data_IF_139432466778
#
_entry.id   IF_139432466778
#
_cell.length_a   1.000
_cell.length_b   1.000
_cell.length_c   1.000
_cell.angle_alpha   90.00
_cell.angle_beta   90.00
_cell.angle_gamma   90.00
#
_symmetry.space_group_name_H-M   'P 1'
#
loop_
_entity.id
_entity.type
_entity.pdbx_description
1 polymer ?
#
# COMPACT_ATOMS: atom_id res chain seq x y z
N UNK A 1 1.77 -16.57 23.62
CA UNK A 1 1.77 -16.85 22.35
C UNK A 1 3.12 -15.88 21.57
N UNK A 2 4.32 -16.12 21.35
CA UNK A 2 5.09 -15.62 21.10
C UNK A 2 4.82 -14.98 19.65
N UNK A 3 4.65 -13.51 19.71
CA UNK A 3 4.33 -12.97 18.48
C UNK A 3 4.90 -13.47 17.21
N UNK A 4 5.03 -13.43 15.99
CA UNK A 4 5.76 -13.84 15.30
C UNK A 4 6.19 -12.33 14.56
N UNK A 5 7.13 -12.34 14.70
CA UNK A 5 7.91 -10.99 13.61
C UNK A 5 7.53 -11.15 12.46
N UNK A 6 7.08 -10.03 12.15
CA UNK A 6 6.94 -9.74 10.53
C UNK A 6 8.58 -10.50 9.72
N UNK A 7 8.05 -10.96 8.80
CA UNK A 7 8.81 -11.51 7.85
C UNK A 7 9.65 -9.91 7.10
N UNK A 8 11.06 -10.20 6.83
CA UNK A 8 12.02 -8.81 6.25
C UNK A 8 11.37 -8.86 5.09
N UNK A 9 11.51 -7.71 4.18
CA UNK A 9 11.13 -7.15 3.03
C UNK A 9 12.27 -6.77 2.42
N UNK A 10 12.63 -7.78 1.37
CA UNK A 10 13.49 -7.29 0.38
C UNK A 10 13.24 -6.44 -1.30
N UNK A 11 12.88 -5.44 -1.49
CA UNK A 11 12.86 -5.04 -2.86
C UNK A 11 13.58 -5.06 -3.75
N UNK A 12 13.63 -5.42 -4.81
CA UNK A 12 14.70 -5.13 -5.79
C UNK A 12 13.82 -4.62 -7.09
N UNK A 13 15.00 -3.00 -7.03
CA UNK A 13 14.21 -2.40 -8.48
C UNK A 13 15.19 -2.44 -9.48
N UNK A 14 14.62 -3.60 -10.33
CA UNK A 14 15.17 -4.05 -11.72
C UNK A 14 15.12 -3.46 -12.55
N UNK A 15 14.47 -2.18 -12.85
CA UNK A 15 14.18 -1.40 -13.85
C UNK A 15 13.82 0.02 -13.93
N UNK A 16 13.96 1.03 -14.43
CA UNK A 16 13.27 2.38 -13.94
C UNK A 16 12.31 2.42 -15.53
N UNK A 17 12.30 1.34 -16.25
CA UNK A 17 11.64 1.44 -17.36
C UNK A 17 9.90 1.06 -17.38
N UNK A 18 9.12 1.55 -17.69
CA UNK A 18 7.38 1.10 -17.58
C UNK A 18 7.24 1.33 -18.98
N UNK A 19 6.01 0.99 -18.87
CA UNK A 19 5.50 0.74 -20.73
C UNK A 19 3.74 1.81 -20.53
N UNK A 20 3.89 2.06 -19.33
CA UNK A 20 2.14 2.75 -18.79
C UNK A 20 3.04 4.46 -18.47
N UNK A 21 1.80 5.31 -18.21
CA UNK A 21 2.55 6.56 -18.24
C UNK A 21 1.20 7.12 -16.94
N UNK A 22 0.85 6.24 -15.59
CA UNK A 22 -0.04 6.52 -14.72
C UNK A 22 -0.28 7.68 -14.08
N UNK A 23 -1.49 8.48 -14.21
CA UNK A 23 -1.52 9.79 -13.91
C UNK A 23 -1.29 10.31 -12.30
N UNK A 24 -0.81 9.15 -11.49
CA UNK A 24 -0.71 9.49 -10.32
C UNK A 24 0.72 9.02 -10.08
N UNK A 25 1.24 8.65 -10.78
CA UNK A 25 2.69 8.08 -10.67
C UNK A 25 3.34 8.39 -9.77
N UNK A 26 4.38 7.94 -9.08
CA UNK A 26 5.33 8.88 -7.91
C UNK A 26 6.60 8.75 -8.52
N UNK A 27 6.58 7.87 -9.26
CA UNK A 27 8.12 7.29 -10.36
C UNK A 27 8.42 8.56 -10.86
N UNK A 28 8.96 9.55 -10.70
CA UNK A 28 9.36 10.55 -11.81
C UNK A 28 10.25 10.76 -12.72
N UNK A 29 11.15 9.83 -12.10
CA UNK A 29 12.62 9.51 -13.09
C UNK A 29 12.94 8.56 -13.44
N UNK A 30 12.06 7.83 -14.47
CA UNK A 30 12.26 6.92 -15.23
C UNK A 30 13.28 6.89 -16.43
N UNK A 31 13.67 5.81 -16.58
CA UNK A 31 14.88 5.87 -17.66
C UNK A 31 14.84 4.20 -17.98
N UNK A 32 15.91 4.13 -18.66
CA UNK A 32 15.92 2.72 -19.69
C UNK A 32 17.02 1.97 -18.97
N UNK A 33 17.76 1.70 -17.76
CA UNK A 33 18.55 1.35 -16.95
C UNK A 33 17.75 0.06 -16.73
N UNK A 34 18.28 -1.08 -16.39
CA UNK A 34 17.72 -1.82 -15.72
C UNK A 34 19.10 -2.42 -15.12
N UNK A 35 18.86 -3.60 -13.69
CA UNK A 35 19.93 -4.03 -13.02
C UNK A 35 20.25 -5.61 -13.70
N UNK A 36 21.43 -5.26 -13.23
CA UNK A 36 22.74 -6.77 -13.63
C UNK A 36 22.32 -7.56 -13.06
N UNK A 37 22.15 -8.75 -13.59
CA UNK A 37 21.66 -10.00 -13.01
C UNK A 37 22.74 -11.08 -12.06
N UNK A 38 23.55 -10.74 -12.37
CA UNK A 38 24.87 -10.96 -11.16
C UNK A 38 25.02 -10.59 -9.76
N UNK A 39 24.59 -8.49 -10.18
CA UNK A 39 24.25 -8.56 -8.77
C UNK A 39 22.90 -8.50 -8.12
N UNK A 40 22.17 -8.73 -8.85
CA UNK A 40 20.88 -9.24 -8.18
C UNK A 40 21.07 -10.25 -7.49
N UNK A 41 21.55 -11.47 -8.11
CA UNK A 41 21.22 -12.66 -7.13
C UNK A 41 22.40 -12.45 -5.94
N UNK A 42 23.76 -12.02 -5.82
CA UNK A 42 24.40 -11.57 -5.15
C UNK A 42 23.69 -11.25 -3.94
N UNK A 43 23.32 -9.74 -4.78
CA UNK A 43 22.14 -9.33 -3.45
C UNK A 43 20.99 -10.04 -2.68
N UNK A 44 20.26 -10.81 -3.26
CA UNK A 44 19.63 -12.03 -2.68
C UNK A 44 20.33 -12.76 -1.53
N UNK A 45 21.55 -13.72 -2.33
CA UNK A 45 22.32 -14.17 -1.53
C UNK A 45 22.87 -13.75 0.08
N UNK A 46 23.17 -12.42 -0.09
CA UNK A 46 23.78 -11.60 0.69
C UNK A 46 22.30 -11.42 1.91
N UNK A 47 21.01 -11.04 0.95
CA UNK A 47 20.02 -11.06 2.37
C UNK A 47 19.11 -12.65 2.54
N UNK A 48 19.88 -13.84 2.16
CA UNK A 48 19.54 -14.87 2.73
C UNK A 48 19.80 -15.56 3.20
N UNK A 49 21.45 -14.98 3.47
CA UNK A 49 22.36 -15.67 4.54
C UNK A 49 22.80 -14.55 5.72
N UNK A 50 22.62 -13.46 5.60
CA UNK A 50 22.70 -12.69 6.77
C UNK A 50 21.46 -11.74 7.15
N UNK A 51 22.03 -11.17 8.45
CA UNK A 51 20.35 -10.40 9.19
C UNK A 51 19.65 -11.38 10.31
N UNK A 52 18.70 -10.39 11.30
CA UNK A 52 18.34 -11.44 12.05
C UNK A 52 16.95 -11.51 11.74
N UNK A 53 16.63 -12.02 11.01
CA UNK A 53 14.99 -12.34 10.80
C UNK A 53 15.15 -14.38 10.03
N UNK A 54 14.30 -14.65 10.04
CA UNK A 54 13.95 -15.92 9.95
C UNK A 54 13.24 -15.99 8.27
N UNK A 55 12.62 -15.23 7.86
CA UNK A 55 11.70 -15.11 6.78
C UNK A 55 11.92 -13.68 5.88
N UNK A 56 12.20 -13.98 4.61
CA UNK A 56 12.39 -13.29 3.71
C UNK A 56 11.37 -13.12 2.34
N UNK A 57 10.73 -11.88 2.20
CA UNK A 57 9.75 -11.78 1.25
C UNK A 57 10.87 -10.44 0.26
N UNK A 58 11.14 -11.11 -1.19
CA UNK A 58 11.69 -11.14 -2.21
C UNK A 58 11.26 -10.39 -3.29
N UNK A 59 10.69 -9.14 -3.67
CA UNK A 59 9.88 -8.52 -4.05
C UNK A 59 10.53 -7.60 -5.85
N UNK A 60 10.29 -8.04 -6.56
CA UNK A 60 10.85 -7.48 -7.84
C UNK A 60 9.66 -5.84 -8.05
N UNK A 61 10.08 -4.77 -8.05
CA UNK A 61 10.04 -3.88 -8.09
C UNK A 61 10.22 -2.57 -9.49
N UNK A 62 9.87 -1.49 -10.04
CA UNK A 62 10.11 -0.80 -10.40
C UNK A 62 9.35 0.03 -11.34
N UNK A 63 9.49 0.48 -12.65
CA UNK A 63 8.55 0.84 -13.63
C UNK A 63 7.43 -0.27 -13.77
N UNK A 64 7.89 -1.21 -14.28
CA UNK A 64 7.36 -2.24 -14.48
C UNK A 64 8.20 -3.28 -14.83
N UNK A 65 8.15 -4.35 -13.47
CA UNK A 65 8.87 -5.10 -13.48
C UNK A 65 9.35 -6.30 -14.80
N UNK A 66 7.65 -6.52 -15.12
CA UNK A 66 8.12 -7.71 -16.31
C UNK A 66 8.68 -7.55 -17.73
N UNK A 67 8.80 -5.66 -17.50
CA UNK A 67 9.58 -6.04 -18.97
C UNK A 67 10.91 -6.35 -19.27
N UNK A 68 11.50 -6.53 -17.55
CA UNK A 68 12.96 -6.96 -17.46
C UNK A 68 12.50 -8.57 -17.18
N UNK A 69 11.77 -9.31 -17.45
CA UNK A 69 11.25 -10.88 -16.92
C UNK A 69 12.50 -11.65 -17.11
N UNK A 70 13.32 -11.77 -18.14
CA UNK A 70 14.65 -12.29 -17.82
C UNK A 70 15.32 -12.46 -16.85
N UNK A 71 15.36 -11.47 -16.11
CA UNK A 71 16.23 -11.14 -14.43
C UNK A 71 15.13 -12.10 -13.76
N UNK A 72 13.93 -11.35 -13.38
CA UNK A 72 13.38 -12.28 -12.58
C UNK A 72 13.29 -13.67 -12.57
N UNK A 73 13.19 -14.16 -13.98
CA UNK A 73 13.33 -15.84 -14.15
C UNK A 73 14.70 -16.09 -13.67
N UNK A 74 15.23 -15.63 -14.07
CA UNK A 74 17.29 -16.19 -13.88
C UNK A 74 17.64 -16.15 -12.10
N UNK A 75 17.12 -14.89 -11.95
CA UNK A 75 16.81 -15.01 -10.24
C UNK A 75 16.55 -15.90 -9.58
N UNK A 76 15.19 -16.00 -9.89
CA UNK A 76 14.07 -16.62 -9.28
C UNK A 76 14.57 -18.33 -9.39
N UNK A 77 14.87 -18.76 -10.42
CA UNK A 77 15.88 -20.40 -10.99
C UNK A 77 16.84 -20.27 -10.45
N UNK A 78 17.89 -19.59 -10.39
CA UNK A 78 18.49 -19.74 -9.63
C UNK A 78 18.75 -20.20 -7.62
N UNK A 79 18.16 -19.14 -7.24
CA UNK A 79 17.48 -19.35 -6.17
C UNK A 79 16.92 -20.52 -5.77
N UNK A 80 15.56 -21.01 -6.30
CA UNK A 80 15.56 -22.13 -5.78
C UNK A 80 16.35 -23.41 -6.29
N UNK A 81 17.16 -23.20 -6.99
CA UNK A 81 18.17 -24.25 -7.24
C UNK A 81 19.31 -24.72 -6.15
N UNK A 82 19.26 -23.91 -5.06
CA UNK A 82 20.01 -23.79 -4.19
C UNK A 82 19.34 -23.91 -2.42
N UNK A 83 20.14 -24.38 -1.45
CA UNK A 83 19.80 -24.43 0.00
C UNK A 83 20.01 -22.81 0.80
N UNK A 84 18.76 -22.45 1.52
CA UNK A 84 19.25 -21.40 1.92
C UNK A 84 19.09 -21.50 3.26
N UNK A 85 19.69 -20.64 4.50
CA UNK A 85 19.47 -21.26 5.90
C UNK A 85 17.80 -19.84 6.35
N UNK A 86 17.36 -19.62 5.21
CA UNK A 86 15.67 -18.71 6.09
C UNK A 86 14.58 -19.08 4.79
N UNK A 87 13.85 -18.94 5.33
CA UNK A 87 12.47 -19.42 3.98
C UNK A 87 11.99 -17.95 3.38
N UNK A 88 11.75 -18.44 2.55
CA UNK A 88 11.44 -16.92 1.28
C UNK A 88 10.54 -17.45 0.71
N UNK A 89 9.99 -16.02 -0.04
CA UNK A 89 9.16 -16.42 -1.43
C UNK A 89 9.20 -15.12 -2.04
N UNK A 90 9.28 -15.24 -3.44
CA UNK A 90 8.84 -14.24 -4.09
C UNK A 90 7.94 -13.37 -4.69
N UNK A 91 8.05 -12.04 -4.80
CA UNK A 91 6.49 -11.41 -5.40
C UNK A 91 6.66 -10.30 -6.37
N UNK A 92 5.95 -10.04 -7.01
CA UNK A 92 6.09 -8.67 -8.27
C UNK A 92 4.27 -8.08 -8.39
N UNK A 93 4.87 -6.58 -8.26
CA UNK A 93 3.82 -5.61 -8.18
C UNK A 93 4.17 -5.23 -9.81
N UNK A 94 2.53 -5.28 -10.39
CA UNK A 94 2.87 -5.49 -11.61
C UNK A 94 1.36 -4.76 -12.54
N UNK A 95 1.54 -3.64 -13.35
CA UNK A 95 0.31 -3.66 -14.38
C UNK A 95 -0.31 -4.51 -15.20
N UNK A 96 -0.03 -5.76 -15.41
CA UNK A 96 -0.06 -6.91 -15.71
C UNK A 96 -0.49 -7.14 -17.37
N UNK A 97 0.50 -5.47 -18.30
CA UNK A 97 -0.49 -5.66 -19.66
C UNK A 97 0.42 -6.31 -20.25
N UNK A 98 1.69 -6.93 -19.96
CA UNK A 98 3.00 -7.28 -20.87
C UNK A 98 3.36 -8.95 -20.58
N UNK A 99 1.94 -9.52 -20.14
CA UNK A 99 2.15 -11.40 -19.82
C UNK A 99 2.32 -11.84 -20.63
N UNK A 100 3.16 -12.25 -21.78
CA UNK A 100 3.08 -13.06 -22.84
C UNK A 100 2.88 -14.45 -22.61
N UNK A 101 2.60 -15.23 -23.42
CA UNK A 101 2.04 -16.71 -23.62
C UNK A 101 3.02 -17.47 -22.23
N UNK A 102 4.26 -17.20 -23.16
CA UNK A 102 5.27 -18.19 -21.84
C UNK A 102 5.76 -17.30 -20.59
N UNK A 103 5.77 -16.05 -19.97
CA UNK A 103 5.29 -15.59 -18.63
C UNK A 103 4.22 -16.12 -17.76
N UNK A 104 3.02 -16.40 -18.64
CA UNK A 104 1.97 -16.89 -17.88
C UNK A 104 1.96 -17.96 -17.70
N UNK A 105 3.19 -19.02 -18.54
CA UNK A 105 2.95 -20.14 -18.22
C UNK A 105 4.12 -20.66 -17.30
N UNK A 106 5.25 -19.69 -16.81
CA UNK A 106 6.03 -20.08 -16.06
C UNK A 106 5.78 -19.59 -14.58
N UNK A 107 4.84 -18.55 -14.86
CA UNK A 107 3.90 -17.92 -13.33
C UNK A 107 3.30 -19.13 -13.27
N UNK A 108 2.78 -19.72 -14.14
CA UNK A 108 1.49 -20.54 -13.51
C UNK A 108 2.19 -22.06 -12.96
N UNK A 109 3.51 -22.45 -13.35
CA UNK A 109 3.83 -23.26 -13.33
C UNK A 109 4.65 -22.90 -11.35
N UNK A 110 4.92 -21.54 -11.38
CA UNK A 110 6.03 -21.43 -9.98
C UNK A 110 4.92 -20.78 -8.81
N UNK A 111 3.75 -20.17 -8.97
CA UNK A 111 2.72 -19.73 -8.22
C UNK A 111 2.57 -20.22 -6.95
N UNK A 112 3.12 -21.27 -6.59
CA UNK A 112 3.62 -21.10 -4.73
C UNK A 112 4.36 -20.82 -4.38
N UNK A 113 5.47 -20.17 -5.06
CA UNK A 113 6.78 -20.05 -4.82
C UNK A 113 7.06 -18.40 -5.22
N UNK A 114 5.70 -17.64 -6.05
CA UNK A 114 6.09 -16.58 -6.83
C UNK A 114 4.45 -16.08 -6.51
N UNK A 115 4.58 -14.81 -5.88
CA UNK A 115 3.02 -14.02 -5.92
C UNK A 115 2.76 -13.03 -6.97
N UNK A 116 1.65 -12.51 -7.11
CA UNK A 116 1.50 -11.61 -8.29
C UNK A 116 0.38 -10.46 -7.28
N UNK A 117 0.87 -9.54 -7.70
CA UNK A 117 0.11 -8.41 -6.87
C UNK A 117 -0.44 -7.44 -8.40
N UNK A 118 -1.27 -7.42 -8.52
CA UNK A 118 -1.81 -6.74 -9.62
C UNK A 118 -2.24 -5.76 -9.36
N UNK A 119 -2.01 -4.01 -9.77
CA UNK A 119 -2.46 -3.17 -10.19
C UNK A 119 -3.82 -2.37 -11.01
N UNK A 120 -4.58 -2.53 -10.24
CA UNK A 120 -6.10 -2.76 -10.87
C UNK A 120 -7.10 -1.35 -10.44
N UNK A 121 -7.09 -0.30 -10.93
CA UNK A 121 -8.04 1.09 -10.37
C UNK A 121 -9.59 0.60 -10.42
N UNK A 122 -10.28 -0.02 -10.52
CA UNK A 122 -11.77 -0.83 -10.55
C UNK A 122 -12.41 -0.89 -11.78
N UNK A 123 -13.20 -0.17 -12.66
CA UNK A 123 -14.05 -0.33 -13.76
C UNK A 123 -12.99 0.26 -14.54
N UNK A 124 -13.08 -0.26 -16.23
CA UNK A 124 -12.44 0.24 -17.60
C UNK A 124 -12.70 1.40 -17.32
N UNK A 125 -13.17 2.04 -17.51
CA UNK A 125 -13.56 3.83 -17.41
C UNK A 125 -12.36 4.40 -16.54
N UNK A 126 -12.08 4.25 -15.30
CA UNK A 126 -11.65 4.67 -14.09
C UNK A 126 -10.20 3.99 -14.48
N UNK A 127 -9.89 2.92 -14.85
CA UNK A 127 -8.71 2.09 -14.65
C UNK A 127 -8.11 2.68 -16.00
N UNK A 128 -8.68 2.85 -17.10
CA UNK A 128 -8.00 3.97 -18.49
C UNK A 128 -7.90 4.85 -18.85
N UNK A 129 -8.38 5.83 -17.99
CA UNK A 129 -8.10 6.85 -17.30
C UNK A 129 -7.36 7.17 -16.58
N UNK A 130 -6.68 6.59 -15.67
CA UNK A 130 -5.72 6.70 -14.40
C UNK A 130 -4.33 5.48 -15.16
N UNK A 131 -4.41 4.69 -15.93
CA UNK A 131 -3.44 4.01 -16.81
C UNK A 131 -3.12 3.67 -17.85
N UNK A 132 -3.30 4.89 -18.39
CA UNK A 132 -2.99 5.30 -20.18
C UNK A 132 -3.55 4.30 -20.96
N UNK A 133 -4.99 3.76 -20.94
CA UNK A 133 -5.86 3.08 -21.37
C UNK A 133 -5.48 1.02 -21.99
N UNK A 134 -5.31 1.18 -20.14
CA UNK A 134 -4.80 -0.20 -20.56
C UNK A 134 -5.53 -1.55 -20.34
N UNK A 135 -6.40 -0.99 -19.71
CA UNK A 135 -7.56 -2.04 -19.00
C UNK A 135 -7.48 -3.73 -19.57
N UNK A 136 -7.98 -3.48 -21.28
CA UNK A 136 -8.18 -4.42 -22.05
C UNK A 136 -6.78 -5.55 -22.16
N UNK A 137 -5.81 -4.80 -21.83
CA UNK A 137 -4.32 -5.43 -21.89
C UNK A 137 -4.40 -6.67 -21.23
N UNK A 138 -4.87 -6.59 -19.78
CA UNK A 138 -5.00 -7.32 -18.34
C UNK A 138 -5.79 -8.71 -18.87
N UNK A 139 -5.08 -9.49 -18.45
CA UNK A 139 -6.14 -10.63 -18.72
C UNK A 139 -6.42 -11.03 -17.14
N UNK A 140 -7.42 -10.76 -17.01
CA UNK A 140 -7.86 -10.50 -14.87
C UNK A 140 -8.08 -12.18 -15.07
N UNK A 141 -8.69 -12.99 -15.75
CA UNK A 141 -9.34 -14.22 -15.80
C UNK A 141 -7.53 -14.92 -15.27
N UNK A 142 -6.65 -14.73 -16.30
CA UNK A 142 -5.45 -15.66 -15.47
C UNK A 142 -4.99 -15.20 -14.38
N UNK A 143 -5.29 -13.69 -13.34
CA UNK A 143 -4.80 -13.40 -11.94
C UNK A 143 -5.81 -14.10 -11.41
N UNK A 144 -6.95 -13.75 -11.46
CA UNK A 144 -7.90 -14.93 -10.31
C UNK A 144 -7.73 -16.50 -10.50
N UNK A 145 -7.63 -17.01 -11.27
CA UNK A 145 -7.51 -18.11 -11.40
C UNK A 145 -5.93 -18.59 -10.54
N UNK A 146 -4.83 -17.67 -10.75
CA UNK A 146 -4.20 -18.24 -10.18
C UNK A 146 -3.19 -18.21 -8.91
N UNK A 147 -4.06 -17.08 -8.45
CA UNK A 147 -3.89 -16.22 -7.03
C UNK A 147 -5.47 -15.62 -6.89
N UNK A 148 -5.81 -16.59 -6.46
CA UNK A 148 -7.59 -16.00 -6.28
C UNK A 148 -8.04 -15.65 -4.58
N UNK A 149 -6.66 -15.35 -3.51
CA UNK A 149 -6.45 -15.04 -2.48
C UNK A 149 -5.46 -13.64 -2.46
N UNK A 150 -5.02 -13.68 -3.53
CA UNK A 150 -4.36 -12.02 -3.36
C UNK A 150 -4.79 -10.91 -3.69
N UNK A 151 -4.56 -9.60 -3.07
CA UNK A 151 -5.49 -9.13 -3.52
C UNK A 151 -4.75 -7.88 -4.60
N UNK A 152 -6.11 -7.44 -5.23
CA UNK A 152 -5.43 -6.12 -5.82
C UNK A 152 -5.30 -4.87 -5.28
N UNK A 153 -4.12 -3.89 -6.18
CA UNK A 153 -3.53 -2.60 -5.71
C UNK A 153 -4.57 -1.72 -6.46
N UNK A 154 -5.15 -0.84 -5.42
CA UNK A 154 -5.97 0.25 -6.15
C UNK A 154 -5.56 1.69 -5.83
N UNK A 155 -5.17 2.54 -6.81
CA UNK A 155 -4.63 4.07 -6.29
C UNK A 155 -6.10 4.69 -6.57
N UNK A 156 -6.20 6.02 -5.83
CA UNK A 156 -7.63 6.54 -6.10
C UNK A 156 -6.97 7.85 -6.46
N UNK A 157 -7.34 8.44 -7.58
CA UNK A 157 -6.49 9.75 -8.08
C UNK A 157 -7.71 10.73 -7.77
N UNK A 158 -7.19 12.23 -8.51
CA UNK A 158 -8.37 13.36 -8.53
C UNK A 158 -8.98 12.91 -9.96
N UNK A 159 -8.93 11.72 -10.85
CA UNK A 159 -9.43 11.83 -11.89
C UNK A 159 -10.74 10.57 -10.92
N UNK A 160 -10.96 10.08 -10.25
CA UNK A 160 -11.63 8.95 -10.40
C UNK A 160 -12.58 9.11 -9.36
N UNK A 161 -12.29 10.24 -8.22
CA UNK A 161 -12.84 10.36 -7.10
C UNK A 161 -14.57 10.16 -6.98
N UNK A 162 -15.25 10.42 -7.92
CA UNK A 162 -16.75 10.82 -8.03
C UNK A 162 -17.08 8.97 -8.45
N UNK A 163 -16.42 8.06 -9.30
CA UNK A 163 -16.91 6.74 -9.47
C UNK A 163 -15.96 5.86 -8.08
N UNK A 164 -15.72 6.24 -6.90
CA UNK A 164 -14.63 5.39 -5.81
C UNK A 164 -15.59 4.28 -5.11
N UNK A 165 -16.78 4.52 -4.65
CA UNK A 165 -17.73 3.88 -4.54
C UNK A 165 -17.80 2.96 -5.55
N UNK A 166 -17.55 3.29 -7.10
CA UNK A 166 -18.56 2.12 -8.12
C UNK A 166 -17.00 1.28 -8.86
N UNK A 167 -16.07 2.10 -8.13
CA UNK A 167 -14.98 1.22 -8.65
C UNK A 167 -14.36 0.05 -7.44
N UNK A 168 -14.58 0.51 -6.43
CA UNK A 168 -14.33 -0.58 -5.62
C UNK A 168 -15.49 -1.80 -5.65
N UNK A 169 -17.00 -1.59 -5.73
CA UNK A 169 -17.89 -2.40 -5.87
C UNK A 169 -17.71 -3.10 -7.19
N UNK A 170 -17.43 -2.63 -8.06
CA UNK A 170 -16.88 -3.17 -9.42
C UNK A 170 -15.53 -4.68 -9.29
N UNK A 171 -14.71 -4.16 -8.21
CA UNK A 171 -13.99 -5.14 -7.90
C UNK A 171 -13.86 -5.68 -7.33
N UNK A 172 -14.63 -5.82 -6.18
CA UNK A 172 -15.84 -7.27 -5.62
C UNK A 172 -16.95 -8.03 -6.19
N UNK A 173 -17.49 -7.43 -7.03
CA UNK A 173 -18.33 -7.81 -8.22
C UNK A 173 -17.19 -9.18 -8.71
N UNK A 174 -16.35 -8.57 -9.37
CA UNK A 174 -15.34 -9.56 -10.22
C UNK A 174 -14.50 -10.09 -9.15
N UNK A 175 -14.90 -10.65 -8.06
CA UNK A 175 -14.35 -11.33 -7.08
C UNK A 175 -12.78 -11.21 -6.11
N UNK A 176 -11.84 -9.92 -6.86
CA UNK A 176 -10.90 -9.54 -6.73
C UNK A 176 -10.91 -8.86 -5.39
N UNK A 177 -10.21 -9.65 -3.88
CA UNK A 177 -9.87 -8.53 -2.63
C UNK A 177 -8.90 -7.46 -3.18
N UNK A 178 -9.54 -6.66 -2.14
CA UNK A 178 -8.55 -5.20 -2.00
C UNK A 178 -7.42 -5.10 -1.13
N UNK A 179 -6.51 -4.99 -1.25
CA UNK A 179 -5.18 -4.30 -0.16
C UNK A 179 -4.63 -3.07 -0.49
N UNK A 180 -4.43 -2.53 -0.16
CA UNK A 180 -3.61 -1.52 -0.67
C UNK A 180 -4.54 -0.21 -1.58
N UNK A 181 -5.72 -0.01 -0.94
CA UNK A 181 -6.38 1.30 -1.72
C UNK A 181 -6.24 2.58 -0.71
N UNK A 182 -5.06 3.24 -1.32
CA UNK A 182 -4.82 4.03 -1.18
C UNK A 182 -4.85 5.31 -2.31
N UNK A 183 -5.16 6.71 -1.96
CA UNK A 183 -5.10 8.05 -2.06
C UNK A 183 -3.26 8.01 -2.68
N UNK A 184 -3.58 8.71 -4.03
CA UNK A 184 -2.41 8.88 -4.93
C UNK A 184 -1.24 9.50 -3.69
N UNK A 185 -0.21 8.96 -3.45
CA UNK A 185 0.59 9.42 -2.61
C UNK A 185 1.84 10.45 -3.31
N UNK A 186 2.45 11.55 -3.12
CA UNK A 186 3.29 12.79 -3.26
C UNK A 186 2.66 13.62 -4.10
N UNK A 187 1.68 13.70 -4.22
CA UNK A 187 0.51 14.97 -4.34
C UNK A 187 -0.85 15.02 -3.86
N UNK A 188 -1.25 16.28 -3.70
CA UNK A 188 -2.23 16.84 -2.55
C UNK A 188 -3.31 16.72 -3.68
N UNK A 189 -4.24 16.87 -3.28
CA UNK A 189 -5.78 16.34 -3.62
C UNK A 189 -6.16 18.04 -4.34
N UNK A 190 -6.40 18.24 -5.38
CA UNK A 190 -6.80 19.26 -5.84
C UNK A 190 -8.02 19.87 -6.03
N UNK A 191 -8.46 20.96 -5.96
CA UNK A 191 -9.70 21.46 -5.29
C UNK A 191 -9.83 21.09 -4.02
N UNK A 192 -9.41 20.81 -3.01
CA UNK A 192 -10.18 20.43 -1.89
C UNK A 192 -11.05 20.77 -1.30
N UNK A 193 -11.94 21.83 -1.05
CA UNK A 193 -13.08 22.06 -0.97
C UNK A 193 -13.98 20.85 -1.75
N UNK A 194 -14.46 21.04 -2.96
CA UNK A 194 -15.51 20.84 -3.42
C UNK A 194 -15.04 18.79 -3.67
N UNK A 195 -13.60 18.82 -3.53
CA UNK A 195 -13.11 17.15 -3.60
C UNK A 195 -13.45 16.35 -2.26
N UNK A 196 -12.92 16.80 -1.23
CA UNK A 196 -12.98 16.26 0.04
C UNK A 196 -14.54 16.36 0.18
N UNK A 197 -15.85 16.85 -0.30
CA UNK A 197 -17.21 16.78 -0.28
C UNK A 197 -17.66 15.71 -1.46
N UNK A 198 -17.01 15.21 -2.40
CA UNK A 198 -17.28 13.77 -3.26
C UNK A 198 -16.81 12.83 -2.71
N UNK A 199 -15.23 12.42 -2.01
CA UNK A 199 -14.77 11.31 -1.38
C UNK A 199 -15.96 11.18 -0.36
N UNK A 200 -16.61 12.15 1.01
CA UNK A 200 -17.17 12.00 1.78
C UNK A 200 -18.32 11.41 1.55
N UNK A 201 -19.20 11.65 0.42
CA UNK A 201 -20.22 11.16 -0.26
C UNK A 201 -19.82 9.36 -0.32
N UNK A 202 -19.13 9.26 -1.82
CA UNK A 202 -18.50 8.23 -1.96
C UNK A 202 -17.75 7.49 -0.79
N UNK A 203 -17.13 7.80 -0.20
CA UNK A 203 -16.89 6.71 1.01
C UNK A 203 -18.30 6.15 1.85
N UNK A 204 -19.15 7.29 2.62
CA UNK A 204 -20.75 6.56 2.86
C UNK A 204 -21.23 5.83 1.91
N UNK A 205 -21.25 6.06 0.83
CA UNK A 205 -21.95 5.24 -0.25
C UNK A 205 -21.35 3.80 -0.47
N UNK A 206 -20.34 3.83 -0.18
CA UNK A 206 -19.24 2.71 0.06
C UNK A 206 -19.48 1.70 1.28
N UNK A 207 -19.33 2.88 2.36
CA UNK A 207 -19.89 1.81 3.78
C UNK A 207 -21.20 1.30 3.59
N UNK A 208 -22.06 1.96 2.92
CA UNK A 208 -23.32 1.44 3.05
C UNK A 208 -23.59 -0.12 2.44
N UNK A 209 -23.01 0.17 1.29
CA UNK A 209 -22.93 -1.24 0.57
C UNK A 209 -21.88 -2.22 1.17
N UNK A 210 -20.73 -2.10 2.19
CA UNK A 210 -20.42 -3.30 2.47
C UNK A 210 -21.37 -3.28 4.29
N UNK A 211 -22.25 -2.91 4.69
CA UNK A 211 -23.35 -2.88 5.38
C UNK A 211 -24.26 -3.78 4.91
N UNK A 212 -24.51 -3.72 3.52
CA UNK A 212 -25.39 -4.54 2.66
C UNK A 212 -24.90 -5.99 2.56
N UNK A 213 -23.35 -5.89 2.56
CA UNK A 213 -23.09 -7.34 1.89
C UNK A 213 -22.14 -7.70 2.59
N UNK A 214 -22.45 -8.37 4.16
CA UNK A 214 -21.64 -8.49 5.17
C UNK A 214 -20.80 -9.85 5.32
N UNK A 215 -21.00 -10.42 3.66
CA UNK A 215 -20.36 -11.71 3.83
C UNK A 215 -18.83 -10.91 2.87
N UNK A 216 -18.72 -9.71 2.41
CA UNK A 216 -17.78 -9.05 2.09
C UNK A 216 -16.80 -8.89 3.15
N UNK A 217 -15.28 -9.11 2.77
CA UNK A 217 -14.58 -8.32 3.83
C UNK A 217 -14.16 -7.30 2.57
N UNK A 218 -14.33 -6.12 3.53
CA UNK A 218 -14.40 -4.77 3.58
C UNK A 218 -12.55 -4.11 2.92
N UNK A 219 -12.24 -3.31 2.00
CA UNK A 219 -11.14 -2.84 1.51
C UNK A 219 -10.31 -2.60 2.97
N UNK A 220 -8.56 -2.24 2.94
CA UNK A 220 -8.29 -1.51 3.66
C UNK A 220 -8.76 -0.02 4.41
N UNK A 221 -9.26 0.47 3.28
CA UNK A 221 -9.78 1.71 3.63
C UNK A 221 -10.92 2.05 4.59
N UNK A 222 -11.40 0.97 4.95
CA UNK A 222 -13.01 0.51 5.46
C UNK A 222 -12.01 -0.03 7.34
N UNK A 223 -10.65 -0.58 7.16
CA UNK A 223 -10.10 -1.77 8.18
C UNK A 223 -9.08 -0.68 9.58
N UNK A 224 -9.69 0.58 10.02
CA UNK A 224 -8.71 1.31 10.74
C UNK A 224 -9.31 0.39 12.08
N UNK A 225 -8.00 0.30 12.91
CA UNK A 225 -8.61 -0.30 14.36
C UNK A 225 -8.57 1.05 15.03
N UNK A 226 -9.85 1.44 15.12
CA UNK A 226 -10.46 2.45 16.00
C UNK A 226 -10.28 2.61 17.59
N UNK A 227 -10.42 1.30 17.38
CA UNK A 227 -10.17 1.04 19.33
C UNK A 227 -8.75 1.32 19.77
N UNK A 228 -7.99 1.33 18.88
CA UNK A 228 -6.56 2.22 19.47
C UNK A 228 -6.55 3.26 19.49
N UNK A 229 -7.60 4.23 19.22
CA UNK A 229 -7.82 5.71 20.03
C UNK A 229 -8.16 5.60 21.36
N UNK A 230 -8.80 4.58 21.82
CA UNK A 230 -8.90 4.60 23.36
C UNK A 230 -7.81 3.99 24.34
N UNK A 231 -6.87 3.26 23.24
CA UNK A 231 -5.76 2.93 24.19
C UNK A 231 -4.52 4.27 24.66
N UNK A 232 -3.30 3.82 25.41
CA UNK A 232 -2.84 4.84 25.71
C UNK A 232 -1.88 4.83 24.52
N UNK A 233 -1.65 6.33 24.34
CA UNK A 233 -0.88 6.71 23.21
C UNK A 233 0.56 5.94 23.16
N UNK A 234 1.30 5.86 22.21
CA UNK A 234 2.75 5.03 22.07
C UNK A 234 3.14 5.71 21.04
N UNK A 235 4.45 6.13 20.97
CA UNK A 235 5.43 5.80 19.79
C UNK A 235 5.60 4.83 18.83
N UNK A 236 4.99 4.98 17.62
CA UNK A 236 4.90 3.68 17.12
C UNK A 236 5.07 4.40 15.26
N UNK A 237 5.81 3.77 15.02
CA UNK A 237 5.94 4.35 13.53
C UNK A 237 4.72 3.60 12.66
N UNK A 238 4.32 3.83 11.33
CA UNK A 238 2.78 3.48 10.81
C UNK A 238 3.58 2.79 9.57
N UNK A 239 4.41 2.32 9.40
CA UNK A 239 5.54 1.88 8.11
C UNK A 239 6.77 1.42 8.63
N UNK A 240 7.36 0.61 7.79
CA UNK A 240 9.10 -0.12 8.08
C UNK A 240 10.08 1.03 7.45
N UNK A 241 9.54 1.96 7.20
CA UNK A 241 10.76 2.98 7.06
C UNK A 241 11.68 3.02 8.14
N UNK A 242 12.73 3.55 7.56
CA UNK A 242 13.98 3.33 8.76
C UNK A 242 14.12 2.27 9.67
N UNK A 243 12.99 1.23 9.57
CA UNK A 243 13.42 0.02 11.13
C UNK A 243 13.93 -0.84 10.36
N UNK A 244 13.66 -1.66 10.52
CA UNK A 244 14.69 -3.38 10.48
C UNK A 244 14.05 -4.28 9.40
N UNK A 245 12.95 -3.30 9.28
CA UNK A 245 12.01 -4.73 8.47
C UNK A 245 12.18 -5.21 7.03
N UNK A 246 12.51 -4.02 6.35
CA UNK A 246 12.55 -3.99 5.26
C UNK A 246 13.98 -2.96 4.37
N UNK A 247 14.19 -3.15 3.18
CA UNK A 247 15.16 -2.31 2.15
C UNK A 247 15.14 -2.64 1.28
N UNK A 248 14.82 -1.76 0.02
CA UNK A 248 15.00 -1.53 -1.30
C UNK A 248 16.66 -1.17 -2.14
N UNK A 249 16.82 -2.07 -2.65
CA UNK A 249 18.20 -1.97 -3.53
C UNK A 249 17.74 -1.16 -5.12
N UNK A 250 18.66 -0.38 -5.25
CA UNK A 250 18.11 0.41 -6.80
C UNK A 250 19.43 -0.18 -7.47
N UNK A 251 19.37 0.54 -9.06
CA UNK A 251 20.27 0.00 -10.24
C UNK A 251 21.44 0.60 -9.82
N UNK A 252 21.45 1.53 -8.85
CA UNK A 252 22.84 2.41 -8.54
C UNK A 252 23.63 1.40 -7.56
N UNK A 253 23.09 0.04 -6.73
CA UNK A 253 23.28 -0.61 -6.02
C UNK A 253 23.58 -0.24 -4.23
N UNK A 254 22.70 1.06 -4.05
CA UNK A 254 22.46 1.11 -2.75
C UNK A 254 21.29 1.21 -2.44
N UNK A 255 21.37 1.05 -0.72
CA UNK A 255 20.46 0.59 -0.06
C UNK A 255 19.61 1.85 0.33
N UNK A 256 17.84 1.76 0.19
CA UNK A 256 17.32 2.88 0.54
C UNK A 256 16.41 2.07 1.26
N UNK A 257 15.02 3.09 1.89
CA UNK A 257 14.77 2.65 2.94
C UNK A 257 13.40 2.33 2.48
N UNK A 258 12.42 2.56 1.40
CA UNK A 258 11.31 2.14 0.70
C UNK A 258 11.13 2.71 -0.87
N UNK A 259 10.52 2.23 -2.07
CA UNK A 259 10.77 2.34 -3.25
C UNK A 259 10.39 3.84 -3.82
N UNK A 260 9.39 4.61 -2.25
CA UNK A 260 9.53 5.95 -2.67
C UNK A 260 10.78 7.00 -2.08
N UNK A 261 11.52 6.13 -1.48
CA UNK A 261 12.72 7.29 -1.30
C UNK A 261 14.16 7.18 -1.87
N UNK A 262 13.93 6.21 -3.45
CA UNK A 262 14.16 6.04 -4.54
C UNK A 262 15.36 6.72 -5.36
N UNK A 263 16.23 6.84 -6.22
CA UNK A 263 16.12 7.71 -7.03
C UNK A 263 15.61 7.68 -8.47
N UNK A 264 14.44 6.65 -8.31
CA UNK A 264 13.04 6.59 -9.77
C UNK A 264 11.88 7.49 -9.10
N UNK A 265 12.33 7.96 -7.96
CA UNK A 265 10.78 8.78 -7.30
C UNK A 265 11.19 10.10 -6.64
N UNK A 266 12.86 10.25 -6.22
CA UNK A 266 12.52 11.34 -5.32
C UNK A 266 14.28 11.97 -5.89
N UNK A 267 14.41 12.94 -5.95
CA UNK A 267 15.76 14.27 -6.49
C UNK A 267 16.83 13.59 -5.75
N UNK A 268 17.87 14.13 -6.62
CA UNK A 268 19.69 13.66 -5.52
C UNK A 268 19.58 14.74 -4.09
N UNK A 269 19.33 16.10 -4.69
CA UNK A 269 18.53 16.44 -3.07
C UNK A 269 18.30 15.89 -1.94
N UNK A 270 17.24 15.27 -2.20
CA UNK A 270 16.12 14.83 -1.06
C UNK A 270 16.72 13.93 -0.32
N UNK A 271 17.45 12.62 -1.19
CA UNK A 271 17.75 11.62 -1.29
C UNK A 271 18.95 11.99 -0.19
N UNK A 272 19.99 12.64 -0.49
CA UNK A 272 20.65 13.38 0.42
C UNK A 272 20.97 13.83 1.62
N UNK A 273 19.49 14.53 1.85
CA UNK A 273 18.89 15.26 2.97
C UNK A 273 18.42 14.05 3.85
N UNK A 274 17.94 12.61 3.45
CA UNK A 274 17.37 11.31 4.01
C UNK A 274 18.88 10.84 4.64
N UNK A 275 19.79 10.57 3.72
CA UNK A 275 20.84 10.37 4.10
C UNK A 275 21.54 10.91 5.03
N UNK A 276 21.33 11.69 5.59
CA UNK A 276 22.37 12.75 6.58
C UNK A 276 20.87 12.34 7.82
N UNK A 277 20.17 11.89 7.99
CA UNK A 277 19.07 11.61 8.66
C UNK A 277 19.20 10.11 9.74
N UNK A 278 19.03 10.16 11.19
CA UNK A 278 19.25 8.98 12.12
C UNK A 278 17.63 8.30 11.90
N UNK A 279 17.51 7.69 10.52
CA UNK A 279 16.12 7.14 10.63
C UNK A 279 15.88 6.15 11.67
N UNK A 280 16.49 5.64 12.74
CA UNK A 280 16.55 4.87 13.53
C UNK A 280 15.63 5.65 15.00
N UNK A 281 15.94 6.89 14.91
CA UNK A 281 15.17 7.88 15.96
C UNK A 281 13.95 8.25 15.30
N UNK A 282 13.07 7.26 16.78
CA UNK A 282 11.41 7.74 16.27
C UNK A 282 10.95 9.31 16.28
N UNK A 283 11.16 10.17 16.89
CA UNK A 283 11.04 11.37 16.63
C UNK A 283 10.85 12.01 15.14
N UNK A 284 11.57 11.65 14.22
CA UNK A 284 11.74 12.18 12.84
C UNK A 284 10.39 11.77 12.38
N UNK A 285 9.64 11.09 12.94
CA UNK A 285 8.29 10.37 12.32
C UNK A 285 6.87 11.12 13.28
N UNK A 286 6.98 11.69 14.07
CA UNK A 286 6.24 11.69 14.78
C UNK A 286 6.21 13.65 15.16
N UNK A 287 4.86 13.84 14.48
CA UNK A 287 4.85 15.32 14.94
C UNK A 287 4.13 15.48 16.36
N UNK A 288 4.32 16.71 17.06
CA UNK A 288 4.56 16.46 18.45
C UNK A 288 2.78 17.22 19.04
N UNK A 289 2.31 18.39 17.94
CA UNK A 289 1.31 18.25 18.10
C UNK A 289 0.14 17.25 18.18
N UNK A 290 0.20 16.39 17.07
CA UNK A 290 -0.52 15.48 16.86
C UNK A 290 -0.28 14.50 17.68
N UNK A 291 0.54 14.38 18.44
CA UNK A 291 0.78 12.89 19.36
C UNK A 291 0.20 13.53 20.58
N UNK A 292 0.29 14.74 21.15
CA UNK A 292 -0.35 15.31 22.07
C UNK A 292 -1.72 15.50 21.94
N UNK A 293 -2.16 16.21 20.94
CA UNK A 293 -3.40 16.83 20.62
C UNK A 293 -4.69 15.94 19.99
N UNK A 294 -4.11 15.84 18.57
CA UNK A 294 -5.62 14.84 17.66
C UNK A 294 -5.58 13.26 18.34
N UNK A 295 -6.89 13.16 18.80
CA UNK A 295 -7.51 12.17 18.85
C UNK A 295 -7.45 11.29 18.11
N UNK A 296 -7.18 11.11 16.77
CA UNK A 296 -7.20 10.08 15.03
C UNK A 296 -5.54 9.55 15.54
N UNK A 297 -4.25 10.48 16.05
CA UNK A 297 -3.41 10.08 16.03
C UNK A 297 -3.02 8.19 15.81
N UNK A 298 -3.17 7.60 16.61
CA UNK A 298 -3.35 6.20 16.82
C UNK A 298 -3.29 5.43 15.29
N UNK A 299 -4.32 5.64 14.89
CA UNK A 299 -5.08 5.53 13.59
C UNK A 299 -4.42 6.40 12.33
N UNK A 300 -3.73 7.73 12.57
CA UNK A 300 -3.80 8.37 11.33
C UNK A 300 -2.54 7.81 10.31
N UNK A 301 -2.75 6.75 9.95
CA UNK A 301 -1.55 6.17 8.88
C UNK A 301 -1.46 7.15 7.68
N UNK A 302 -0.17 7.31 7.20
CA UNK A 302 0.00 8.29 6.29
C UNK A 302 1.91 7.73 6.11
N UNK A 303 1.82 8.54 4.47
CA UNK A 303 3.24 7.49 3.90
C UNK A 303 4.23 9.02 4.72
N UNK A 304 5.19 8.30 5.23
CA UNK A 304 6.70 9.87 5.46
C UNK A 304 7.61 10.16 4.34
N UNK A 305 7.26 9.19 3.38
CA UNK A 305 8.39 9.64 2.08
C UNK A 305 7.43 10.24 1.40
N UNK A 306 6.91 10.35 1.21
CA UNK A 306 5.33 11.50 0.68
C UNK A 306 5.54 12.23 1.32
N UNK A 307 5.03 12.87 2.73
CA UNK A 307 4.87 13.89 3.40
C UNK A 307 6.61 14.33 3.58
N UNK A 308 7.51 13.70 3.28
CA UNK A 308 9.05 14.20 3.21
C UNK A 308 9.71 15.48 1.47
N UNK A 309 8.47 14.33 1.00
CA UNK A 309 8.77 14.67 -0.80
C UNK A 309 8.33 16.43 -1.02
N UNK A 310 6.96 16.05 0.06
CA UNK A 310 6.09 17.23 -0.18
C UNK A 310 6.54 18.69 0.78
N UNK A 311 6.83 18.28 2.20
CA UNK A 311 7.22 18.81 2.95
C UNK A 311 8.86 19.28 3.74
N UNK A 312 9.58 18.22 3.53
CA UNK A 312 11.05 18.53 3.98
C UNK A 312 10.84 17.39 5.32
N UNK A 313 9.59 17.04 5.46
CA UNK A 313 9.78 16.42 7.17
C UNK A 313 8.95 15.47 7.01
N UNK A 314 9.23 14.34 7.33
CA UNK A 314 8.66 12.87 7.28
C UNK A 314 7.39 13.01 8.72
N UNK A 315 7.49 14.07 9.37
CA UNK A 315 5.97 13.87 10.71
C UNK A 315 5.17 14.80 10.28
N UNK A 316 5.48 15.94 9.02
CA UNK A 316 4.66 16.72 8.75
C UNK A 316 3.74 16.45 7.82
N UNK A 317 2.33 16.68 7.77
CA UNK A 317 1.46 16.49 6.41
C UNK A 317 0.76 17.49 6.30
N UNK A 318 0.32 17.72 4.65
CA UNK A 318 -0.34 19.15 4.31
C UNK A 318 -1.60 19.04 5.30
N UNK A 319 -2.43 20.11 5.03
CA UNK A 319 -3.38 20.09 6.02
C UNK A 319 -4.80 19.23 5.22
N UNK A 320 -4.76 19.19 3.71
CA UNK A 320 -5.30 18.17 2.98
C UNK A 320 -5.36 16.85 3.10
N UNK A 321 -4.35 16.61 3.67
CA UNK A 321 -3.93 15.06 3.75
C UNK A 321 -4.77 14.47 5.48
N UNK A 322 -4.59 15.94 6.51
CA UNK A 322 -5.14 15.90 7.47
C UNK A 322 -6.75 15.45 7.37
N UNK A 323 -7.17 16.39 6.79
CA UNK A 323 -8.88 16.47 6.46
C UNK A 323 -9.27 15.33 5.74
N UNK A 324 -8.54 14.85 4.72
CA UNK A 324 -8.38 13.29 4.31
C UNK A 324 -8.73 12.12 5.21
N UNK A 325 -7.59 12.35 6.60
CA UNK A 325 -7.68 11.42 7.85
C UNK A 325 -8.98 11.40 8.48
N UNK A 326 -9.23 12.34 8.57
CA UNK A 326 -10.64 12.80 9.42
C UNK A 326 -12.04 12.70 8.76
N UNK A 327 -12.23 12.59 7.14
CA UNK A 327 -12.87 11.65 6.69
C UNK A 327 -13.17 10.91 6.40
N UNK A 328 -11.81 10.05 6.11
CA UNK A 328 -11.75 8.22 7.03
C UNK A 328 -12.05 7.62 8.02
N UNK A 329 -11.67 8.60 8.80
CA UNK A 329 -12.18 7.97 10.06
C UNK A 329 -13.71 8.29 10.51
N UNK A 330 -14.23 9.04 9.99
CA UNK A 330 -15.56 9.27 10.27
C UNK A 330 -16.54 8.00 9.35
N UNK A 331 -16.14 8.06 8.14
CA UNK A 331 -16.62 6.98 7.45
C UNK A 331 -16.48 5.39 8.05
N UNK A 332 -15.27 4.84 8.72
CA UNK A 332 -15.17 4.09 8.90
C UNK A 332 -16.08 3.76 10.37
N UNK A 333 -16.13 4.51 11.35
CA UNK A 333 -16.88 4.61 12.53
C UNK A 333 -18.30 4.61 12.68
N UNK A 334 -18.88 5.46 10.77
CA UNK A 334 -20.21 5.27 10.28
C UNK A 334 -20.37 3.32 10.12
N UNK A 335 -19.76 3.10 9.50
CA UNK A 335 -19.49 1.58 9.53
C UNK A 335 -19.20 0.76 10.22
N UNK A 336 -18.35 0.91 10.99
CA UNK A 336 -18.16 -0.02 11.86
C UNK A 336 -19.11 0.24 12.88
N UNK A 337 -19.99 1.13 13.45
CA UNK A 337 -21.37 1.73 13.85
C UNK A 337 -22.39 0.87 13.47
N UNK A 338 -22.67 0.79 12.30
CA UNK A 338 -23.72 0.43 11.56
C UNK A 338 -23.72 -1.28 11.79
N UNK A 339 -22.35 -1.95 11.86
CA UNK A 339 -21.84 -3.29 12.10
C UNK A 339 -22.09 -3.75 13.39
N UNK A 340 -22.49 -2.76 14.25
CA UNK A 340 -22.74 -2.71 16.00
C UNK A 340 -24.22 -2.92 16.14
N UNK A 341 -24.73 -2.39 15.89
CA UNK A 341 -26.01 -2.29 15.67
C UNK A 341 -26.89 -3.58 14.94
N UNK A 342 -26.50 -4.82 14.81
CA UNK A 342 -27.07 -5.51 14.66
C UNK A 342 -26.44 -6.87 14.97
N UNK A 343 -25.89 -6.36 16.24
CA UNK A 343 -25.24 -7.70 17.16
C UNK A 343 -26.08 -7.51 18.54
N UNK A 344 -26.25 -8.25 19.02
CA UNK A 344 -26.82 -8.64 20.51
C UNK A 344 -26.12 -7.96 21.47
N UNK A 345 -26.49 -7.14 22.43
CA UNK A 345 -25.38 -6.56 23.32
C UNK A 345 -25.19 -7.35 24.11
N UNK A 346 -25.70 -8.42 24.26
CA UNK A 346 -24.66 -9.37 25.24
C UNK A 346 -23.67 -10.35 25.32
N UNK A 347 -23.28 -9.90 23.73
CA UNK A 347 -22.26 -10.61 23.06
C UNK A 347 -21.24 -9.52 22.70
N UNK A 348 -20.89 -8.62 23.57
CA UNK A 348 -20.67 -7.53 23.33
C UNK A 348 -18.90 -7.83 23.90
N UNK A 349 -17.75 -8.23 23.32
CA UNK A 349 -16.40 -8.27 24.21
C UNK A 349 -15.79 -7.11 24.66
N UNK A 350 -15.26 -7.04 25.92
CA UNK A 350 -14.25 -5.51 26.04
C UNK A 350 -13.51 -4.76 24.79
N UNK A 351 -12.78 -5.74 23.84
CA UNK A 351 -12.15 -4.45 22.65
C UNK A 351 -13.33 -3.99 21.95
N UNK A 352 -14.06 -4.75 21.62
CA UNK A 352 -15.93 -4.40 20.43
C UNK A 352 -16.24 -2.84 21.66
N UNK A 353 -16.51 -2.77 23.14
CA UNK A 353 -16.83 -2.06 23.74
C UNK A 353 -16.05 -0.60 23.89
N UNK A 354 -14.56 -0.81 23.61
CA UNK A 354 -13.44 0.54 23.51
C UNK A 354 -13.45 0.73 21.64
N UNK A 355 -13.96 -0.01 20.91
CA UNK A 355 -14.27 0.20 19.63
C UNK A 355 -15.51 1.34 19.34
N UNK A 356 -16.53 0.82 20.38
CA UNK A 356 -17.75 1.48 20.37
C UNK A 356 -17.64 2.87 20.75
N UNK A 357 -16.65 3.32 22.03
CA UNK A 357 -16.68 4.48 22.35
C UNK A 357 -16.14 5.16 21.47
N UNK A 358 -14.76 4.46 20.95
CA UNK A 358 -14.08 5.35 19.97
C UNK A 358 -15.01 5.85 18.55
N UNK A 359 -16.21 4.92 18.06
CA UNK A 359 -16.77 5.61 16.84
C UNK A 359 -17.34 6.61 17.78
N UNK A 360 -18.37 6.59 19.16
CA UNK A 360 -18.87 7.40 19.59
C UNK A 360 -18.51 8.88 19.18
N UNK A 361 -17.02 8.80 19.82
CA UNK A 361 -15.86 9.54 19.88
C UNK A 361 -15.75 11.00 19.02
N UNK A 362 -15.39 10.03 17.75
CA UNK A 362 -15.04 10.32 16.33
C UNK A 362 -16.53 10.98 16.08
N UNK A 363 -17.67 10.53 16.08
CA UNK A 363 -18.76 11.10 15.30
C UNK A 363 -19.06 12.42 16.26
N UNK A 364 -18.77 12.34 17.38
CA UNK A 364 -19.02 13.57 18.31
C UNK A 364 -17.62 14.59 17.77
N UNK A 365 -16.46 14.16 17.25
CA UNK A 365 -15.44 15.60 17.47
C UNK A 365 -15.07 15.79 16.07
N UNK A 366 -15.48 14.59 14.48
CA UNK A 366 -15.64 14.62 13.42
C UNK A 366 -16.72 14.70 12.78
N UNK A 367 -17.81 14.18 12.82
CA UNK A 367 -18.87 13.50 12.12
C UNK A 367 -20.08 15.21 12.16
N UNK A 368 -19.91 15.68 12.32
CA UNK A 368 -21.02 16.75 11.88
C UNK A 368 -22.04 16.63 11.89
N UNK A 369 -23.13 17.28 10.72
CA UNK A 369 -24.21 16.88 11.11
C UNK A 369 -24.95 15.89 10.01
N UNK A 370 -24.27 14.49 9.70
CA UNK A 370 -24.36 13.60 9.10
C UNK A 370 -24.25 12.30 9.57
N UNK A 371 -24.34 12.35 10.93
CA UNK A 371 -23.94 10.97 12.09
C UNK A 371 -25.15 11.05 12.97
#
# INVERSE_FOLDING_TARGET
MVEKKPPFELTLIITHRCNLNCVYCYEHHKDLRKMDIEFAKKTVEKYLTTGDYEEIKIGFFGGEPFLEFPIIKEVCEWTWSRTWPKNYCFYADTNGTILTDEIKEWLTTHKNYFYMCLSLDGTKKTHDLNRSNSFDKIDLDFFHKNWPDEPVKMTISDKNLADLAEDFIFLHEKGFKINGSNFAEGQDIKDPGKNLEIITEQLFKLADWYVAHPEVKPAQIFSLPLARCEAEKEYRRQCGIGGNGMRVIDLDGQEYFCTFSSPISMNEEQIAEIKKMDLSDEKLFINDDCFNNCYLFPVCIDCYAANFALTGSFAEKSQMKCELAKIKAVANAYFQGKRFLSKNMSEITEAEKQRIKAVLKINSLFGGKRV
#
